data_IF_865492131407
#
_entry.id   IF_865492131407
#
_cell.length_a   1.000
_cell.length_b   1.000
_cell.length_c   1.000
_cell.angle_alpha   90.00
_cell.angle_beta   90.00
_cell.angle_gamma   90.00
#
_symmetry.space_group_name_H-M   'P 1'
#
loop_
_entity.id
_entity.type
_entity.pdbx_description
1 polymer ?
#
# COMPACT_ATOMS: atom_id res chain seq x y z
N UNK A 1 -21.96 5.83 -24.91
CA UNK A 1 -21.85 5.92 -22.81
C UNK A 1 -21.75 5.03 -21.78
N UNK A 2 -21.05 4.14 -22.15
CA UNK A 2 -21.23 2.60 -21.00
C UNK A 2 -20.26 3.11 -20.10
N UNK A 3 -19.29 3.69 -20.27
CA UNK A 3 -17.43 4.17 -19.06
C UNK A 3 -18.31 5.13 -18.10
N UNK A 4 -19.20 5.89 -18.48
CA UNK A 4 -19.39 7.06 -16.92
C UNK A 4 -20.63 5.99 -16.12
N UNK A 5 -21.02 5.26 -16.78
CA UNK A 5 -22.58 4.41 -15.65
C UNK A 5 -21.53 2.95 -14.89
N UNK A 6 -20.61 2.33 -15.50
CA UNK A 6 -19.78 1.61 -14.85
C UNK A 6 -18.70 2.20 -13.86
N UNK A 7 -18.17 3.25 -13.77
CA UNK A 7 -17.55 4.32 -13.11
C UNK A 7 -18.59 4.61 -11.67
N UNK A 8 -19.37 4.85 -12.27
CA UNK A 8 -20.50 5.57 -10.87
C UNK A 8 -20.82 4.16 -10.04
N UNK A 9 -21.16 2.74 -10.89
CA UNK A 9 -21.36 1.58 -10.23
C UNK A 9 -20.03 1.19 -9.16
N UNK A 10 -18.85 1.72 -9.55
CA UNK A 10 -17.81 1.35 -8.49
C UNK A 10 -17.69 2.18 -7.78
N UNK A 11 -18.28 2.98 -7.51
CA UNK A 11 -18.87 4.27 -6.89
C UNK A 11 -19.71 4.11 -5.65
N UNK A 12 -19.88 2.94 -6.02
CA UNK A 12 -21.60 2.68 -5.39
C UNK A 12 -22.64 3.89 -5.45
N UNK A 13 -22.91 4.12 -6.79
CA UNK A 13 -23.97 5.00 -7.36
C UNK A 13 -24.55 4.24 -7.99
N UNK A 14 -26.13 4.54 -8.41
CA UNK A 14 -26.91 3.55 -9.23
C UNK A 14 -26.87 2.05 -9.23
N UNK A 15 -26.83 1.26 -8.47
CA UNK A 15 -27.03 -0.11 -7.98
C UNK A 15 -28.02 -0.83 -8.12
N UNK A 16 -29.25 0.36 -8.21
CA UNK A 16 -30.60 -0.41 -7.86
C UNK A 16 -30.86 -1.43 -9.72
N UNK A 17 -29.92 -0.56 -10.15
CA UNK A 17 -30.19 -1.28 -11.88
C UNK A 17 -29.75 -3.18 -11.42
N UNK A 18 -28.97 -3.28 -10.43
CA UNK A 18 -27.99 -4.45 -10.77
C UNK A 18 -28.92 -5.34 -10.08
N UNK A 19 -28.61 -6.62 -10.58
CA UNK A 19 -28.95 -7.44 -9.88
C UNK A 19 -27.49 -8.39 -8.96
N UNK A 20 -28.30 -9.33 -7.48
CA UNK A 20 -27.36 -9.67 -6.78
C UNK A 20 -26.37 -10.17 -6.84
N UNK A 21 -26.14 -11.06 -8.12
CA UNK A 21 -24.99 -11.88 -9.11
C UNK A 21 -23.88 -10.99 -9.14
N UNK A 22 -24.47 -10.05 -10.06
CA UNK A 22 -23.68 -8.44 -10.49
C UNK A 22 -23.46 -7.74 -9.01
N UNK A 23 -23.71 -7.66 -8.21
CA UNK A 23 -23.26 -6.98 -7.08
C UNK A 23 -22.16 -7.37 -6.50
N UNK A 24 -22.17 -9.09 -6.63
CA UNK A 24 -21.32 -9.32 -5.71
C UNK A 24 -19.76 -9.64 -6.78
N UNK A 25 -20.21 -9.70 -7.53
CA UNK A 25 -19.19 -9.50 -9.18
C UNK A 25 -18.45 -8.47 -8.88
N UNK A 26 -19.82 -7.49 -8.82
CA UNK A 26 -18.73 -5.76 -8.42
C UNK A 26 -18.21 -5.81 -7.39
N UNK A 27 -18.81 -6.64 -6.07
CA UNK A 27 -17.84 -6.47 -4.77
C UNK A 27 -16.45 -6.77 -4.53
N UNK A 28 -16.57 -8.07 -5.02
CA UNK A 28 -15.43 -8.97 -5.30
C UNK A 28 -13.63 -8.46 -6.22
N UNK A 29 -14.84 -7.60 -7.53
CA UNK A 29 -13.64 -6.88 -8.50
C UNK A 29 -13.01 -5.85 -7.71
N UNK A 30 -13.68 -4.91 -6.66
CA UNK A 30 -13.27 -3.95 -5.92
C UNK A 30 -12.48 -4.55 -5.03
N UNK A 31 -12.78 -5.08 -3.99
CA UNK A 31 -11.90 -6.03 -3.37
C UNK A 31 -10.29 -6.23 -3.79
N UNK A 32 -10.97 -7.20 -4.53
CA UNK A 32 -9.24 -7.44 -5.60
C UNK A 32 -8.22 -6.64 -6.13
N UNK A 33 -8.79 -5.07 -6.47
CA UNK A 33 -8.24 -4.34 -7.37
C UNK A 33 -7.78 -3.32 -5.61
N UNK A 34 -8.70 -3.72 -4.79
CA UNK A 34 -7.79 -2.63 -3.57
C UNK A 34 -7.27 -3.64 -2.73
N UNK A 35 -7.00 -4.82 -3.02
CA UNK A 35 -6.11 -5.68 -2.54
C UNK A 35 -4.61 -5.79 -3.13
N UNK A 36 -4.57 -5.57 -4.45
CA UNK A 36 -3.74 -5.28 -5.24
C UNK A 36 -2.73 -3.79 -4.96
N UNK A 37 -3.79 -2.89 -5.11
CA UNK A 37 -3.17 -1.40 -4.99
C UNK A 37 -2.35 -1.08 -3.50
N UNK A 38 -2.84 -1.71 -2.29
CA UNK A 38 -2.23 -1.68 -1.36
C UNK A 38 -1.46 -3.03 -1.19
N UNK A 39 -1.09 -3.51 -1.85
CA UNK A 39 0.15 -4.61 -1.17
C UNK A 39 1.00 -3.49 -2.68
N UNK A 40 0.98 -3.80 -3.88
CA UNK A 40 2.18 -2.64 -4.02
C UNK A 40 2.13 -1.21 -3.52
N UNK A 41 1.38 -0.83 -2.65
CA UNK A 41 1.71 0.75 -2.13
C UNK A 41 2.96 -0.02 -0.96
N UNK A 42 2.45 -1.04 -0.32
CA UNK A 42 2.96 -1.31 1.02
C UNK A 42 5.02 -2.15 0.59
N UNK A 43 4.85 -2.50 -0.26
CA UNK A 43 5.41 -2.87 -1.41
C UNK A 43 6.96 -1.84 -1.85
N UNK A 44 6.43 -0.44 -2.25
CA UNK A 44 7.39 0.74 -2.50
C UNK A 44 7.56 1.27 -1.16
N UNK A 45 6.47 1.05 -0.55
CA UNK A 45 7.33 1.76 1.00
C UNK A 45 8.21 0.90 1.66
N UNK A 46 8.00 -0.20 1.64
CA UNK A 46 9.37 -1.40 2.28
C UNK A 46 10.56 -0.81 1.51
N UNK A 47 10.27 -0.83 0.18
CA UNK A 47 11.96 -0.67 -0.44
C UNK A 47 12.19 0.49 -0.18
N UNK A 48 11.43 1.60 -0.33
CA UNK A 48 11.62 2.80 0.16
C UNK A 48 12.29 3.25 1.31
N UNK A 49 11.81 2.22 2.66
CA UNK A 49 12.47 2.25 4.16
C UNK A 49 13.93 1.56 4.02
N UNK A 50 13.78 0.50 3.26
CA UNK A 50 15.34 -0.26 3.16
C UNK A 50 16.15 0.31 2.67
N UNK A 51 16.10 1.52 1.28
CA UNK A 51 17.12 2.45 0.93
C UNK A 51 17.21 3.51 1.86
N UNK A 52 16.36 3.81 2.69
CA UNK A 52 16.85 5.20 3.58
C UNK A 52 17.77 4.20 4.66
N UNK A 53 17.35 3.20 5.47
CA UNK A 53 18.23 2.38 6.40
C UNK A 53 19.14 2.14 5.65
N UNK A 54 19.79 1.66 4.53
CA UNK A 54 21.05 1.65 4.09
C UNK A 54 21.88 3.03 4.47
N UNK A 55 21.19 3.93 3.70
CA UNK A 55 21.76 5.21 3.87
C UNK A 55 22.27 5.86 5.46
N UNK A 56 21.43 5.43 6.38
CA UNK A 56 21.44 5.97 7.62
C UNK A 56 22.07 4.72 8.30
N UNK A 57 21.71 3.79 8.15
CA UNK A 57 22.06 3.11 9.32
C UNK A 57 23.18 2.35 9.16
N UNK A 58 23.41 2.30 7.56
CA UNK A 58 25.04 1.27 7.36
C UNK A 58 26.59 2.32 7.71
N UNK A 59 26.08 3.79 7.74
CA UNK A 59 27.41 4.80 7.84
C UNK A 59 26.98 4.79 9.67
N UNK A 60 26.10 4.48 10.20
CA UNK A 60 25.96 4.38 11.63
C UNK A 60 26.62 3.26 12.11
N UNK A 61 26.39 1.95 11.72
CA UNK A 61 27.06 0.84 11.75
C UNK A 61 28.23 0.93 12.06
N UNK A 62 28.66 0.97 10.53
CA UNK A 62 30.31 1.77 10.49
C UNK A 62 31.01 2.89 11.34
N UNK A 63 30.13 3.75 11.86
CA UNK A 63 30.78 4.51 12.67
C UNK A 63 30.47 4.17 14.09
N UNK A 64 29.60 3.56 14.24
CA UNK A 64 29.64 2.90 16.03
C UNK A 64 30.90 2.05 16.14
N UNK A 65 30.79 1.10 15.07
CA UNK A 65 32.39 0.28 14.87
C UNK A 65 33.41 1.27 15.27
N UNK A 66 33.78 2.67 14.91
CA UNK A 66 35.02 3.41 15.02
C UNK A 66 34.75 4.12 16.54
N UNK A 67 33.69 4.22 16.83
CA UNK A 67 33.35 5.28 18.31
C UNK A 67 32.41 5.08 19.11
N UNK A 68 32.81 5.18 20.34
CA UNK A 68 31.92 4.73 21.32
C UNK A 68 30.59 5.54 21.48
N UNK A 69 29.28 5.19 20.87
CA UNK A 69 27.84 5.62 21.05
C UNK A 69 27.73 6.81 20.64
N UNK A 70 25.71 6.45 20.43
CA UNK A 70 24.67 7.19 20.30
C UNK A 70 24.42 7.31 18.44
N UNK A 71 23.17 7.05 18.33
CA UNK A 71 21.44 7.14 18.81
C UNK A 71 21.08 6.44 18.36
N UNK A 72 19.95 6.14 19.56
CA UNK A 72 18.48 5.73 20.00
C UNK A 72 18.03 5.23 18.58
N UNK A 73 16.72 3.86 18.22
CA UNK A 73 15.88 3.90 17.65
C UNK A 73 15.50 2.42 17.81
N UNK A 74 15.62 1.74 18.79
CA UNK A 74 14.43 0.77 18.96
C UNK A 74 12.79 0.46 19.03
N UNK A 75 12.59 1.42 18.14
CA UNK A 75 11.29 0.72 17.42
C UNK A 75 11.23 1.29 16.06
N UNK A 76 11.04 0.24 15.06
CA UNK A 76 10.24 0.27 14.10
C UNK A 76 9.65 -1.06 13.80
N UNK A 77 8.23 -1.78 14.48
CA UNK A 77 7.72 -2.97 14.32
C UNK A 77 7.70 -3.55 15.73
#
# INVERSE_FOLDING_TARGET
MFYKESQRHFMGEDLESLNIKELQNLENQIDAALKHVRSRKNQLMYESISELQKKVCDPWQFQRFTRQECCCGDRLF
#
